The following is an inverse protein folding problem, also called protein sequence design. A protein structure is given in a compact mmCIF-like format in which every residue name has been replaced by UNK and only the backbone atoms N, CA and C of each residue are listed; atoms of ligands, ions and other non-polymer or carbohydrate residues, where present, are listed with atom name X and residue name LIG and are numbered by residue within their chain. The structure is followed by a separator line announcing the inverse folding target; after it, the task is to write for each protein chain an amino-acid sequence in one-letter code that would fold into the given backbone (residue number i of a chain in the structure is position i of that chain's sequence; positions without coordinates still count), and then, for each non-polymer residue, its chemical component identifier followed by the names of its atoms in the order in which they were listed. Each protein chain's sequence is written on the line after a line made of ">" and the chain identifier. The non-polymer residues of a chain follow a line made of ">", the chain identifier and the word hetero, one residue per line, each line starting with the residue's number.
data_IF_464024124601
#
_entry.id   IF_464024124601
#
_cell.length_a   1.000
_cell.length_b   1.000
_cell.length_c   1.000
_cell.angle_alpha   90.00
_cell.angle_beta   90.00
_cell.angle_gamma   90.00
#
_symmetry.space_group_name_H-M   'P 1'
#
loop_
_entity.id
_entity.type
_entity.pdbx_description
1 polymer ?
#
# COMPACT_ATOMS: atom_id res chain seq x y z
N UNK A 1 6.24 8.31 -11.91
CA UNK A 1 5.00 7.15 -11.77
C UNK A 1 5.49 6.27 -11.44
N UNK A 2 5.70 5.67 -10.21
CA UNK A 2 6.00 4.18 -9.70
C UNK A 2 5.36 3.19 -9.37
N UNK A 3 5.13 2.10 -9.79
CA UNK A 3 4.16 0.58 -9.75
C UNK A 3 4.82 -0.28 -9.37
N UNK A 4 4.21 -1.09 -8.22
CA UNK A 4 4.38 -2.07 -7.11
C UNK A 4 3.48 -3.00 -7.01
N UNK A 5 4.22 -4.52 -7.46
CA UNK A 5 3.78 -5.78 -7.12
C UNK A 5 3.94 -5.78 -6.02
N UNK A 6 2.80 -6.26 -5.34
CA UNK A 6 3.54 -7.58 -3.73
C UNK A 6 2.52 -8.41 -3.75
N UNK A 7 3.22 -9.49 -3.22
CA UNK A 7 2.59 -11.06 -2.99
C UNK A 7 3.09 -11.17 -1.70
N UNK A 8 2.16 -12.10 -1.32
CA UNK A 8 2.44 -12.83 0.40
C UNK A 8 3.77 -14.04 0.33
N UNK A 9 3.91 -14.00 -0.80
CA UNK A 9 5.57 -15.03 -1.15
C UNK A 9 6.81 -14.32 -0.99
N UNK A 10 6.80 -12.83 -1.37
CA UNK A 10 7.89 -12.29 -1.66
C UNK A 10 7.92 -10.79 -0.49
N UNK A 11 7.00 -10.75 -0.04
CA UNK A 11 7.21 -9.54 0.15
C UNK A 11 5.40 -8.72 0.89
N UNK A 12 5.50 -8.88 2.32
CA UNK A 12 3.89 -8.40 2.94
C UNK A 12 4.22 -6.73 2.72
N UNK A 13 5.31 -6.60 2.71
CA UNK A 13 5.49 -5.08 3.31
C UNK A 13 6.58 -4.48 2.70
N UNK A 14 6.05 -2.98 2.29
CA UNK A 14 7.27 -2.30 1.45
C UNK A 14 7.37 -0.76 2.30
N UNK A 15 8.78 -0.61 2.11
CA UNK A 15 9.00 1.07 2.88
C UNK A 15 9.56 1.98 1.69
N UNK A 16 9.35 2.81 1.30
CA UNK A 16 9.84 3.92 0.47
C UNK A 16 9.88 5.18 1.03
N UNK A 17 10.86 6.39 0.78
CA UNK A 17 10.88 7.68 0.57
C UNK A 17 9.75 8.42 -0.64
N UNK A 18 8.73 9.49 -0.29
CA UNK A 18 8.36 10.13 -1.29
C UNK A 18 8.57 11.26 -0.69
N UNK A 19 9.70 11.77 -1.72
CA UNK A 19 10.45 13.30 -1.96
C UNK A 19 9.56 14.28 -2.35
N UNK A 20 8.06 14.39 -2.78
CA UNK A 20 7.22 15.14 -3.47
C UNK A 20 5.51 14.20 -3.01
N UNK A 21 4.75 15.54 -2.59
CA UNK A 21 3.41 14.96 -2.27
C UNK A 21 2.68 13.94 -3.63
N UNK A 22 2.19 12.84 -3.41
CA UNK A 22 1.86 11.89 -4.37
C UNK A 22 0.53 11.35 -3.83
N UNK A 23 0.13 10.40 -4.70
CA UNK A 23 -1.05 9.83 -4.28
C UNK A 23 -0.74 8.29 -4.69
N UNK A 24 -1.06 7.21 -3.54
CA UNK A 24 -0.97 6.13 -3.64
C UNK A 24 -2.26 5.45 -4.04
N UNK A 25 -2.37 4.53 -4.75
CA UNK A 25 -3.56 4.18 -5.40
C UNK A 25 -4.17 2.58 -5.24
N UNK A 26 -4.40 1.98 -4.40
CA UNK A 26 -4.74 0.32 -4.92
C UNK A 26 -5.33 -0.19 -6.06
N UNK A 27 -4.59 -0.04 -6.98
CA UNK A 27 -5.17 -0.13 -8.01
C UNK A 27 -5.95 -1.65 -8.23
N UNK A 28 -5.64 -3.15 -7.85
CA UNK A 28 -6.07 -4.28 -8.17
C UNK A 28 -5.51 -4.76 -6.95
N UNK A 29 -6.39 -5.86 -6.61
CA UNK A 29 -6.26 -6.95 -5.61
C UNK A 29 -6.19 -8.57 -6.31
N UNK A 30 -5.84 -9.28 -5.78
CA UNK A 30 -5.79 -10.84 -6.64
C UNK A 30 -6.93 -11.04 -6.25
N UNK A 31 -7.85 -10.98 -4.95
CA UNK A 31 -9.31 -11.32 -4.43
C UNK A 31 -9.75 -10.35 -3.53
N UNK A 32 -10.99 -10.55 -3.63
CA UNK A 32 -11.64 -9.40 -2.92
C UNK A 32 -11.46 -9.26 -1.46
N UNK A 33 -10.83 -9.94 -0.21
CA UNK A 33 -10.49 -10.35 0.60
C UNK A 33 -9.06 -9.79 1.49
N UNK A 34 -8.45 -9.80 0.19
CA UNK A 34 -6.97 -8.38 0.32
C UNK A 34 -7.03 -7.02 0.29
N UNK A 35 -6.79 -6.59 1.48
CA UNK A 35 -6.46 -5.34 1.51
C UNK A 35 -5.00 -5.05 2.03
N UNK A 36 -4.76 -3.27 1.38
CA UNK A 36 -3.41 -3.11 2.41
C UNK A 36 -3.59 -1.66 3.22
N UNK A 37 -2.48 -2.13 4.31
CA UNK A 37 -2.58 -0.97 5.11
C UNK A 37 -1.35 -0.30 4.61
N UNK A 38 -1.72 1.03 4.29
CA UNK A 38 -0.70 2.10 4.09
C UNK A 38 -0.79 3.27 5.19
N UNK A 39 1.08 3.32 5.34
CA UNK A 39 1.52 4.29 6.82
C UNK A 39 1.91 4.74 6.14
N UNK A 40 1.86 6.64 6.35
CA UNK A 40 3.20 7.49 5.99
C UNK A 40 3.15 8.14 6.82
N UNK A 41 4.34 8.46 7.32
CA UNK A 41 5.15 9.19 8.30
C UNK A 41 5.48 10.73 7.93
N UNK A 42 5.71 11.58 8.47
CA UNK A 42 6.21 12.68 8.22
C UNK A 42 6.63 13.19 9.74
N UNK A 43 7.34 14.50 9.63
CA UNK A 43 8.03 15.22 10.98
C UNK A 43 6.64 15.07 12.11
N UNK A 44 6.20 14.54 13.15
CA UNK A 44 5.27 15.08 13.68
C UNK A 44 3.92 15.00 13.02
N UNK A 45 3.94 14.30 12.21
CA UNK A 45 2.47 13.48 12.12
C UNK A 45 2.77 11.52 11.25
N UNK A 46 1.57 11.29 11.82
CA UNK A 46 1.72 9.86 11.40
C UNK A 46 0.65 9.20 11.02
N UNK A 47 -0.35 9.01 9.85
CA UNK A 47 -1.37 8.56 9.10
C UNK A 47 -1.75 6.86 9.04
N UNK A 48 -2.32 6.59 8.81
CA UNK A 48 -2.83 5.29 8.90
C UNK A 48 -3.81 5.02 8.07
N UNK A 49 -4.16 4.34 7.07
CA UNK A 49 -5.32 4.16 5.62
C UNK A 49 -4.81 2.80 5.75
N UNK A 50 -6.43 1.93 5.35
CA UNK A 50 -7.27 1.18 4.75
C UNK A 50 -7.34 0.95 3.58
N UNK A 51 -6.78 -0.02 2.70
CA UNK A 51 -7.25 0.56 1.31
C UNK A 51 -7.60 -0.73 0.46
N UNK A 52 -8.51 -1.09 -0.21
CA UNK A 52 -9.21 -2.22 -0.85
C UNK A 52 -8.82 -1.75 -2.47
N UNK A 53 -9.16 -2.80 -3.37
CA UNK A 53 -9.01 -2.46 -4.94
C UNK A 53 -9.86 -1.31 -5.31
N UNK A 54 -9.35 -0.11 -6.17
CA UNK A 54 -10.19 1.01 -6.46
C UNK A 54 -9.77 2.32 -5.38
N UNK A 55 -9.36 1.88 -4.15
CA UNK A 55 -8.91 3.17 -3.21
C UNK A 55 -8.02 3.65 -2.80
N UNK A 56 -7.63 5.43 -3.07
CA UNK A 56 -6.88 6.24 -2.96
C UNK A 56 -6.60 7.37 -2.00
N UNK A 57 -5.04 7.04 -1.74
CA UNK A 57 -4.54 8.33 -0.58
C UNK A 57 -3.91 9.52 -1.24
N UNK A 58 -3.74 10.60 0.07
CA UNK A 58 -2.66 11.51 -0.37
C UNK A 58 -1.72 11.34 0.16
N UNK A 59 -0.37 10.84 -0.09
CA UNK A 59 0.84 11.07 0.47
C UNK A 59 1.30 12.29 0.46
N UNK A 60 1.89 13.19 1.67
CA UNK A 60 2.46 14.30 2.00
C UNK A 60 3.74 14.50 1.18
N UNK A 61 4.28 15.13 1.20
CA UNK A 61 5.84 15.28 0.50
C UNK A 61 6.71 15.30 1.76
N UNK A 62 7.42 14.87 1.42
CA UNK A 62 8.96 14.98 2.12
C UNK A 62 8.55 13.06 3.45
N UNK A 63 7.58 12.38 3.11
CA UNK A 63 7.14 11.48 3.84
C UNK A 63 8.13 10.04 4.14
N UNK A 64 7.66 8.96 4.64
CA UNK A 64 8.49 7.54 4.57
C UNK A 64 6.79 6.75 4.17
N UNK A 65 6.79 6.44 3.16
CA UNK A 65 5.56 5.56 3.15
C UNK A 65 5.89 4.05 3.24
N UNK A 66 5.20 3.55 3.86
CA UNK A 66 5.09 1.80 4.45
C UNK A 66 3.56 1.42 4.14
N UNK A 67 3.45 0.46 3.24
CA UNK A 67 2.58 -0.17 2.72
C UNK A 67 2.70 -1.61 2.69
N UNK A 68 1.86 -2.19 3.65
CA UNK A 68 1.48 -3.64 4.24
C UNK A 68 0.39 -4.50 3.55
N UNK A 69 0.22 -5.70 2.98
CA UNK A 69 -0.74 -6.01 2.59
C UNK A 69 -1.13 -7.24 2.95
N UNK A 70 -2.22 -7.77 3.45
CA UNK A 70 -3.21 -8.07 3.98
C UNK A 70 -4.23 -9.08 3.38
N UNK A 71 -4.54 -10.40 4.53
CA UNK A 71 -5.50 -11.05 3.96
C UNK A 71 -6.64 -11.30 4.94
N UNK A 72 -8.14 -10.87 4.95
CA UNK A 72 -8.97 -11.06 5.78
C UNK A 72 -9.37 -12.94 6.73
N UNK A 73 -9.65 -13.26 5.04
CA UNK A 73 -9.91 -15.04 5.35
C UNK A 73 -8.42 -15.78 5.47
N UNK A 74 -7.80 -16.36 6.13
CA UNK A 74 -7.12 -17.36 6.68
C UNK A 74 -6.90 -18.02 5.34
N UNK A 75 -5.96 -18.32 4.22
CA UNK A 75 -6.08 -19.31 3.16
C UNK A 75 -4.62 -19.72 2.78
N UNK A 76 -4.76 -21.27 1.51
CA UNK A 76 -3.30 -21.55 1.55
C UNK A 76 -2.53 -21.28 0.02
N UNK A 77 -3.86 -20.54 -0.19
CA UNK A 77 -3.63 -19.41 -1.79
C UNK A 77 -2.35 -18.08 -1.76
N UNK A 78 -1.47 -17.77 -2.30
CA UNK A 78 -0.98 -16.77 -2.68
C UNK A 78 -1.63 -15.47 -3.02
N UNK A 79 -1.34 -14.43 -2.78
CA UNK A 79 -2.07 -13.55 -2.45
C UNK A 79 -1.28 -12.11 -2.97
N UNK A 80 -2.41 -11.05 -3.85
CA UNK A 80 -1.27 -10.13 -3.70
C UNK A 80 -2.23 -8.32 -4.55
N UNK A 81 -1.44 -7.47 -3.93
CA UNK A 81 -2.02 -6.40 -4.71
C UNK A 81 -0.85 -5.41 -5.06
N UNK A 82 -1.67 -4.63 -6.02
CA UNK A 82 -1.00 -3.67 -7.02
C UNK A 82 -1.16 -2.54 -7.23
N UNK A 83 -0.44 -1.56 -6.51
CA UNK A 83 -0.13 -0.40 -6.25
C UNK A 83 0.62 1.38 -7.50
N UNK A 84 0.07 1.86 -7.42
CA UNK A 84 0.68 3.45 -8.32
C UNK A 84 0.81 4.29 -7.55
N UNK A 85 1.86 4.73 -7.67
CA UNK A 85 2.57 6.11 -6.99
C UNK A 85 2.41 6.88 -7.96
N UNK A 86 1.33 8.00 -8.04
CA UNK A 86 1.86 9.39 -8.94
C UNK A 86 2.07 10.38 -8.59
#
# INVERSE_FOLDING_TARGET
>A
MATFHMDSSVTQSVTRAVPKAAVLSCTATSVPDVYAHAIWVVVGDIRQFTLHAGDSMVVPDAATLTIWIFRKNPGKSTWSADFDLT
#
